data_IF_853904061281
#
_entry.id   IF_853904061281
#
_cell.length_a   1.000
_cell.length_b   1.000
_cell.length_c   1.000
_cell.angle_alpha   90.00
_cell.angle_beta   90.00
_cell.angle_gamma   90.00
#
_symmetry.space_group_name_H-M   'P 1'
#
loop_
_entity.id
_entity.type
_entity.pdbx_description
1 polymer ?
#
# COMPACT_ATOMS: atom_id res chain seq x y z
N UNK A 1 -22.39 24.41 -39.89
CA UNK A 1 -22.10 25.38 -38.57
C UNK A 1 -22.05 23.89 -37.53
N UNK A 2 -20.76 24.80 -36.42
CA UNK A 2 -21.00 23.58 -35.11
C UNK A 2 -22.41 23.26 -34.52
N UNK A 3 -22.56 22.62 -34.62
CA UNK A 3 -24.01 21.75 -33.72
C UNK A 3 -23.70 21.74 -32.39
N UNK A 4 -23.18 22.53 -31.74
CA UNK A 4 -22.52 22.96 -30.29
C UNK A 4 -21.99 24.12 -29.74
N UNK A 5 -22.18 24.61 -28.78
CA UNK A 5 -21.81 25.68 -28.09
C UNK A 5 -20.56 25.75 -27.26
N UNK A 6 -20.00 26.97 -26.53
CA UNK A 6 -18.87 26.92 -26.23
C UNK A 6 -19.63 26.52 -24.43
N UNK A 7 -20.40 27.05 -24.37
CA UNK A 7 -21.49 26.22 -23.01
C UNK A 7 -21.51 24.55 -22.60
N UNK A 8 -21.42 23.64 -24.10
CA UNK A 8 -21.13 22.73 -24.12
C UNK A 8 -20.27 22.02 -23.68
N UNK A 9 -19.13 22.80 -24.62
CA UNK A 9 -17.95 22.42 -24.54
C UNK A 9 -17.04 22.81 -23.00
N UNK A 10 -17.53 23.84 -22.77
CA UNK A 10 -17.44 24.08 -21.05
C UNK A 10 -18.38 22.79 -20.06
N UNK A 11 -19.20 22.45 -20.49
CA UNK A 11 -20.34 21.64 -19.26
C UNK A 11 -19.42 20.09 -19.73
N UNK A 12 -19.58 19.41 -21.06
CA UNK A 12 -18.42 18.38 -20.80
C UNK A 12 -17.04 18.53 -20.36
N UNK A 13 -16.44 19.24 -19.98
CA UNK A 13 -15.14 19.66 -19.73
C UNK A 13 -15.37 19.50 -18.17
N UNK A 14 -16.60 20.31 -17.43
CA UNK A 14 -16.60 20.09 -16.44
C UNK A 14 -16.97 18.49 -15.80
N UNK A 15 -17.80 17.85 -16.89
CA UNK A 15 -18.25 16.49 -16.57
C UNK A 15 -16.96 15.53 -16.84
N UNK A 16 -16.16 15.83 -17.51
CA UNK A 16 -15.37 14.56 -17.65
C UNK A 16 -14.22 15.03 -17.98
N UNK A 17 -13.52 16.40 -17.44
CA UNK A 17 -11.99 16.48 -16.72
C UNK A 17 -11.32 16.50 -18.19
N UNK A 18 -11.62 16.56 -19.20
CA UNK A 18 -10.97 16.19 -20.66
C UNK A 18 -10.41 18.07 -21.14
N UNK A 19 -9.35 17.75 -21.19
CA UNK A 19 -8.82 19.02 -21.99
C UNK A 19 -9.93 19.72 -22.63
N UNK A 20 -9.77 21.23 -23.00
CA UNK A 20 -10.72 22.03 -23.25
C UNK A 20 -10.84 21.65 -25.49
N UNK A 21 -9.65 20.96 -25.98
CA UNK A 21 -9.81 21.01 -27.06
C UNK A 21 -10.11 19.69 -27.60
N UNK A 22 -9.77 18.90 -26.59
CA UNK A 22 -10.24 17.19 -26.83
C UNK A 22 -11.96 17.30 -26.49
N UNK A 23 -12.34 17.90 -25.44
CA UNK A 23 -14.02 18.37 -25.63
C UNK A 23 -14.87 18.60 -27.00
N UNK A 24 -13.94 19.94 -27.30
CA UNK A 24 -14.30 20.40 -28.68
C UNK A 24 -14.43 19.56 -29.71
N UNK A 25 -13.34 18.92 -29.78
CA UNK A 25 -13.10 17.60 -30.70
C UNK A 25 -13.94 16.55 -30.99
N UNK A 26 -14.41 15.80 -29.64
CA UNK A 26 -15.49 15.06 -29.12
C UNK A 26 -16.69 15.92 -29.63
N UNK A 27 -16.90 16.62 -29.39
CA UNK A 27 -18.33 17.58 -29.80
C UNK A 27 -18.21 17.64 -31.61
N UNK A 28 -17.36 18.19 -31.75
CA UNK A 28 -17.44 18.18 -32.95
C UNK A 28 -17.51 16.54 -33.94
N UNK A 29 -17.13 15.58 -33.50
CA UNK A 29 -17.15 14.48 -34.08
C UNK A 29 -18.32 13.67 -33.79
N UNK A 30 -18.97 14.08 -32.68
CA UNK A 30 -20.28 13.57 -32.41
C UNK A 30 -21.48 14.59 -33.24
N UNK A 31 -20.86 15.53 -33.63
CA UNK A 31 -22.01 16.11 -34.24
C UNK A 31 -23.25 17.32 -33.52
N UNK A 32 -22.46 17.46 -32.24
CA UNK A 32 -22.88 18.30 -30.96
C UNK A 32 -23.77 17.32 -30.05
N UNK A 33 -23.92 15.82 -30.62
CA UNK A 33 -24.25 14.82 -29.62
C UNK A 33 -23.04 14.55 -28.30
N UNK A 34 -24.33 15.15 -27.51
CA UNK A 34 -23.22 15.72 -26.06
C UNK A 34 -22.99 13.69 -25.20
N UNK A 35 -23.73 13.08 -25.02
CA UNK A 35 -23.41 11.63 -24.58
C UNK A 35 -22.52 10.70 -25.57
N UNK A 36 -22.74 11.07 -27.49
CA UNK A 36 -21.59 10.45 -27.82
C UNK A 36 -20.08 11.51 -27.21
N UNK A 37 -20.00 12.49 -27.66
CA UNK A 37 -18.87 12.98 -26.91
C UNK A 37 -18.64 12.83 -26.35
N UNK A 38 -19.47 12.65 -24.68
CA UNK A 38 -18.73 11.63 -23.78
C UNK A 38 -17.69 10.48 -23.55
N UNK A 39 -19.24 9.28 -24.49
CA UNK A 39 -18.44 8.19 -24.66
C UNK A 39 -16.83 8.77 -25.45
N UNK A 40 -16.73 8.96 -26.61
CA UNK A 40 -15.43 9.26 -27.11
C UNK A 40 -14.72 9.65 -26.22
N UNK A 41 -14.59 10.74 -25.37
CA UNK A 41 -13.91 11.32 -24.65
C UNK A 41 -13.47 9.76 -23.39
N UNK A 42 -14.29 9.13 -23.11
CA UNK A 42 -14.28 7.69 -21.88
C UNK A 42 -13.09 7.04 -23.12
N UNK A 43 -13.45 6.51 -24.34
CA UNK A 43 -12.70 5.72 -25.54
C UNK A 43 -11.43 6.35 -25.36
N UNK A 44 -11.38 7.53 -25.26
CA UNK A 44 -9.87 8.28 -25.75
C UNK A 44 -9.06 8.18 -24.20
N UNK A 45 -9.49 8.41 -23.14
CA UNK A 45 -9.19 8.56 -21.79
C UNK A 45 -9.08 6.58 -21.56
N UNK A 46 -9.33 6.01 -21.94
CA UNK A 46 -8.69 4.78 -21.76
C UNK A 46 -7.99 4.42 -22.52
N UNK A 47 -7.56 4.66 -24.38
CA UNK A 47 -6.27 4.68 -24.49
C UNK A 47 -4.98 5.19 -24.09
N UNK A 48 -5.27 6.14 -23.75
CA UNK A 48 -4.54 6.88 -22.99
C UNK A 48 -3.92 6.39 -21.35
N UNK A 49 -4.57 5.78 -21.11
CA UNK A 49 -4.71 4.56 -19.84
C UNK A 49 -3.24 3.64 -19.99
N UNK A 50 -3.31 2.97 -21.41
CA UNK A 50 -3.45 1.75 -21.59
C UNK A 50 -1.91 2.50 -22.03
N UNK A 51 -1.12 3.47 -22.59
CA UNK A 51 -0.10 4.14 -23.33
C UNK A 51 0.41 4.75 -22.07
N UNK A 52 0.22 5.40 -20.51
CA UNK A 52 0.67 5.11 -19.35
C UNK A 52 1.31 3.61 -18.47
N UNK A 53 0.68 2.62 -19.23
CA UNK A 53 0.72 1.41 -18.42
C UNK A 53 2.69 1.18 -18.19
N UNK A 54 3.76 1.79 -18.37
CA UNK A 54 4.61 1.04 -18.36
C UNK A 54 5.49 2.16 -17.57
N UNK A 55 4.43 3.80 -17.21
CA UNK A 55 5.18 4.65 -16.11
C UNK A 55 5.33 3.65 -14.65
N UNK A 56 6.26 4.65 -14.01
CA UNK A 56 6.56 4.29 -12.95
C UNK A 56 5.75 5.01 -12.13
N UNK A 57 5.27 4.64 -10.69
CA UNK A 57 4.33 4.95 -10.08
C UNK A 57 4.68 5.03 -8.77
N UNK A 58 5.39 5.55 -7.78
CA UNK A 58 6.48 5.76 -6.74
C UNK A 58 5.79 6.31 -5.72
N UNK A 59 4.82 7.19 -5.97
CA UNK A 59 3.95 8.26 -5.26
C UNK A 59 2.72 7.46 -4.96
N UNK A 60 2.02 8.28 -4.28
CA UNK A 60 0.08 7.30 -3.49
C UNK A 60 0.28 7.78 -1.99
N UNK A 61 -0.73 7.13 -1.68
CA UNK A 61 -1.25 6.72 -0.05
C UNK A 61 -1.09 5.09 0.21
N UNK A 62 -1.46 4.84 1.21
CA UNK A 62 -1.79 3.94 2.30
C UNK A 62 -3.80 4.53 2.86
N UNK A 63 -4.11 3.38 2.74
CA UNK A 63 -5.99 3.98 3.20
C UNK A 63 -6.30 3.04 4.32
N UNK A 64 -6.68 2.67 5.44
CA UNK A 64 -6.91 1.86 5.67
C UNK A 64 -8.70 1.87 6.33
N UNK A 65 -9.39 0.77 6.69
CA UNK A 65 -10.60 0.56 7.09
C UNK A 65 -11.02 -0.63 7.28
N UNK A 66 -11.73 -1.07 8.50
CA UNK A 66 -12.55 -2.01 9.30
C UNK A 66 -11.52 -3.24 8.99
N UNK A 67 -10.21 -3.56 9.40
CA UNK A 67 -9.45 -4.70 8.98
C UNK A 67 -8.90 -4.38 7.38
N UNK A 68 -9.00 -3.33 6.52
CA UNK A 68 -8.69 -3.50 5.32
C UNK A 68 -7.29 -2.74 5.19
N UNK A 69 -6.29 -2.45 4.61
CA UNK A 69 -5.38 -1.85 3.76
C UNK A 69 -5.52 -2.00 2.56
N UNK A 70 -4.75 -1.25 2.12
CA UNK A 70 -4.67 -0.84 0.99
C UNK A 70 -3.10 0.15 0.53
N UNK A 71 -3.03 -0.02 -0.83
CA UNK A 71 -1.94 1.22 -1.72
C UNK A 71 -2.07 1.29 -2.98
N UNK A 72 -2.89 2.51 -2.91
CA UNK A 72 -2.97 3.40 -4.27
C UNK A 72 -1.56 4.39 -4.95
N UNK A 73 -1.56 4.06 -5.53
CA UNK A 73 0.05 4.92 -6.21
C UNK A 73 -0.46 5.79 -7.35
N UNK A 74 0.36 6.89 -7.26
CA UNK A 74 0.04 7.68 -8.75
C UNK A 74 1.70 7.71 -9.09
N UNK A 75 1.68 8.87 -10.35
CA UNK A 75 3.07 9.35 -10.63
C UNK A 75 3.92 10.14 -9.89
N UNK A 76 3.20 11.23 -9.13
CA UNK A 76 3.54 12.18 -8.62
C UNK A 76 3.31 12.79 -7.01
N UNK A 77 3.13 13.27 -6.42
CA UNK A 77 2.66 13.74 -4.74
C UNK A 77 1.62 14.99 -4.95
N UNK A 78 1.95 15.39 -6.20
CA UNK A 78 0.69 16.46 -6.47
C UNK A 78 -0.41 15.71 -6.34
N UNK A 79 -0.53 14.49 -6.91
CA UNK A 79 -1.92 13.92 -7.35
C UNK A 79 -2.23 12.74 -6.22
N UNK A 80 -1.34 12.55 -4.85
CA UNK A 80 -1.35 12.01 -3.81
C UNK A 80 -1.79 12.72 -3.30
N UNK A 81 -1.79 14.58 -3.30
CA UNK A 81 -2.29 15.40 -2.52
C UNK A 81 -4.05 15.81 -2.88
N UNK A 82 -4.63 15.45 -4.04
CA UNK A 82 -5.88 15.53 -4.89
C UNK A 82 -6.71 14.80 -4.12
N UNK A 83 -7.82 15.79 -3.90
CA UNK A 83 -8.93 15.66 -2.84
C UNK A 83 -9.58 14.44 -3.57
N UNK A 84 -9.84 14.26 -4.37
CA UNK A 84 -11.03 13.20 -5.80
C UNK A 84 -10.03 12.02 -5.53
N UNK A 85 -8.45 12.02 -5.80
CA UNK A 85 -7.84 10.36 -5.56
C UNK A 85 -7.93 10.16 -3.61
N UNK A 86 -7.59 10.93 -3.26
CA UNK A 86 -8.12 10.57 -1.67
C UNK A 86 -9.42 10.32 -1.44
N UNK A 87 -10.09 10.61 -2.33
CA UNK A 87 -11.49 9.88 -2.04
C UNK A 87 -12.02 8.11 -2.59
N UNK A 88 -11.65 8.45 -3.91
CA UNK A 88 -11.27 6.97 -4.78
C UNK A 88 -10.52 6.27 -3.36
N UNK A 89 -9.52 6.19 -2.91
CA UNK A 89 -8.75 5.49 -2.06
C UNK A 89 -9.31 4.96 -1.20
N UNK A 90 -10.52 5.84 -0.27
CA UNK A 90 -11.41 6.00 0.30
C UNK A 90 -12.42 4.87 0.35
N UNK A 91 -12.83 5.16 -1.13
CA UNK A 91 -13.96 3.85 -1.42
C UNK A 91 -13.40 2.76 -2.16
N UNK A 92 -12.25 2.39 -2.27
CA UNK A 92 -11.62 1.22 -2.31
C UNK A 92 -11.10 0.70 -1.35
N UNK A 93 -10.78 0.91 -0.60
CA UNK A 93 -10.16 0.71 0.82
C UNK A 93 -12.00 -0.01 1.60
N UNK A 94 -12.72 1.09 1.48
CA UNK A 94 -14.25 0.32 1.78
C UNK A 94 -15.13 -0.65 1.44
N UNK A 95 -14.29 -0.97 0.07
CA UNK A 95 -14.89 -2.19 -0.77
C UNK A 95 -13.80 -3.46 -0.55
N UNK A 96 -12.57 -3.16 -0.09
CA UNK A 96 -11.55 -3.60 -0.10
C UNK A 96 -12.41 -4.45 1.76
N UNK A 97 -12.59 -3.98 2.51
CA UNK A 97 -13.03 -4.38 3.75
C UNK A 97 -14.39 -4.92 3.61
N UNK A 98 -15.23 -4.16 2.61
CA UNK A 98 -16.84 -4.85 2.50
C UNK A 98 -16.93 -6.04 1.92
N UNK A 99 -15.98 -6.76 1.13
CA UNK A 99 -15.63 -7.82 0.06
C UNK A 99 -14.81 -8.63 0.68
N UNK A 100 -13.95 -8.19 2.00
CA UNK A 100 -12.84 -8.80 2.68
C UNK A 100 -11.96 -9.45 1.58
N UNK A 101 -11.12 -8.71 0.92
CA UNK A 101 -10.30 -8.91 0.07
C UNK A 101 -8.98 -8.69 0.15
N UNK A 102 -7.99 -9.38 0.71
CA UNK A 102 -6.50 -9.84 0.82
C UNK A 102 -5.87 -9.26 -0.56
N UNK A 103 -6.13 -9.55 -1.78
CA UNK A 103 -5.74 -9.31 -3.36
C UNK A 103 -5.70 -8.28 -3.66
N UNK A 104 -5.53 -7.84 -4.47
CA UNK A 104 -5.62 -5.92 -5.13
C UNK A 104 -5.89 -6.53 -6.49
N UNK A 105 -5.56 -7.85 -7.07
CA UNK A 105 -6.30 -8.11 -8.49
C UNK A 105 -7.85 -8.56 -8.50
N UNK A 106 -8.09 -9.33 -7.32
CA UNK A 106 -9.28 -9.52 -6.96
C UNK A 106 -10.04 -8.18 -6.36
N UNK A 107 -9.68 -7.32 -5.96
CA UNK A 107 -9.89 -5.99 -5.29
C UNK A 107 -10.76 -5.18 -6.59
N UNK A 108 -9.93 -5.57 -7.61
CA UNK A 108 -9.97 -4.67 -8.84
C UNK A 108 -11.81 -4.84 -9.15
N UNK A 109 -12.16 -6.03 -9.06
CA UNK A 109 -13.27 -6.30 -9.60
C UNK A 109 -14.75 -6.26 -8.65
N UNK A 110 -14.13 -5.48 -7.50
CA UNK A 110 -15.28 -5.45 -6.31
C UNK A 110 -15.37 -3.92 -6.48
N UNK A 111 -17.78 -4.11 -5.97
CA UNK A 111 -18.01 -2.74 -6.66
C UNK A 111 -17.76 -1.30 -5.46
N UNK A 112 -17.56 -0.46 -6.34
CA UNK A 112 -17.53 0.95 -5.42
C UNK A 112 -18.69 2.01 -6.56
N UNK A 113 -19.76 1.96 -5.85
CA UNK A 113 -20.66 3.19 -6.05
C UNK A 113 -21.86 2.13 -7.42
N UNK A 114 -21.70 2.26 -9.04
CA UNK A 114 -22.01 1.60 -9.78
C UNK A 114 -21.33 1.23 -10.74
N UNK A 115 -19.94 1.35 -10.46
CA UNK A 115 -18.55 0.88 -11.25
C UNK A 115 -17.81 -0.41 -10.55
N UNK A 116 -16.79 -0.84 -10.97
CA UNK A 116 -15.79 -1.49 -10.66
C UNK A 116 -15.01 -0.31 -10.17
N UNK A 117 -13.46 -1.06 -9.21
CA UNK A 117 -12.55 -0.35 -8.43
C UNK A 117 -11.80 -0.11 -9.64
N UNK A 118 -11.10 -1.35 -10.66
CA UNK A 118 -10.55 -1.08 -11.60
C UNK A 118 -11.17 -0.17 -12.63
N UNK A 119 -12.93 0.18 -12.95
CA UNK A 119 -13.10 1.51 -13.81
C UNK A 119 -13.16 2.93 -13.17
N UNK A 120 -13.41 2.84 -12.00
CA UNK A 120 -13.12 4.01 -11.05
C UNK A 120 -11.39 4.28 -11.14
N UNK A 121 -10.51 3.72 -10.91
CA UNK A 121 -9.14 4.18 -11.07
C UNK A 121 -8.86 4.59 -12.53
N UNK A 122 -8.99 3.56 -13.66
CA UNK A 122 -9.25 4.19 -14.71
C UNK A 122 -10.13 5.42 -14.91
N UNK A 123 -11.23 5.64 -14.86
CA UNK A 123 -11.78 7.15 -15.30
C UNK A 123 -11.04 8.14 -14.50
N UNK A 124 -10.44 7.93 -13.16
CA UNK A 124 -9.90 9.04 -12.89
C UNK A 124 -8.37 9.43 -12.93
N UNK A 125 -7.97 8.33 -13.52
CA UNK A 125 -6.35 7.94 -14.01
C UNK A 125 -6.64 9.02 -15.98
N UNK A 126 -7.88 8.87 -16.58
CA UNK A 126 -8.10 9.57 -17.35
C UNK A 126 -8.31 10.81 -17.27
N UNK A 127 -8.74 11.38 -16.43
CA UNK A 127 -9.28 12.68 -16.20
C UNK A 127 -7.62 13.57 -15.23
N UNK A 128 -6.96 12.99 -14.57
CA UNK A 128 -6.13 13.56 -14.35
C UNK A 128 -4.79 13.99 -14.95
N UNK A 129 -4.89 12.50 -15.74
CA UNK A 129 -3.72 12.20 -17.10
C UNK A 129 -2.11 11.78 -16.24
N UNK A 130 -2.39 11.06 -15.11
CA UNK A 130 -1.48 10.13 -14.69
C UNK A 130 -1.75 8.93 -14.73
N UNK A 131 -0.71 7.67 -14.36
CA UNK A 131 -0.80 6.29 -14.17
C UNK A 131 -1.50 6.47 -13.05
N UNK A 132 -2.51 5.54 -12.81
CA UNK A 132 -2.82 5.06 -10.78
C UNK A 132 -3.16 3.36 -11.32
N UNK A 133 -2.35 3.31 -9.65
CA UNK A 133 -1.87 1.53 -9.96
C UNK A 133 -2.84 1.52 -8.31
N UNK A 134 -4.05 0.29 -8.20
CA UNK A 134 -3.97 -0.46 -7.20
C UNK A 134 -2.97 -1.52 -6.83
N UNK A 135 -2.10 -1.26 -6.12
CA UNK A 135 -0.75 -2.26 -5.68
C UNK A 135 -0.73 -3.28 -4.85
N UNK A 136 -1.50 -2.93 -3.84
CA UNK A 136 -1.34 -4.15 -2.76
C UNK A 136 -2.87 -3.54 -2.01
N UNK A 137 -3.03 -5.01 -1.55
CA UNK A 137 -4.45 -5.33 -0.67
C UNK A 137 -4.28 -6.33 0.37
N UNK A 138 -4.90 -5.93 1.75
CA UNK A 138 -4.91 -7.12 2.72
C UNK A 138 -6.21 -7.23 3.48
N UNK A 139 -6.95 -7.97 3.97
CA UNK A 139 -7.79 -7.54 4.79
C UNK A 139 -7.44 -8.84 5.98
N UNK A 140 -7.82 -8.47 7.30
CA UNK A 140 -7.65 -9.31 8.59
C UNK A 140 -9.09 -9.03 9.26
N UNK A 141 -9.44 -10.58 9.60
CA UNK A 141 -10.74 -10.53 9.86
C UNK A 141 -10.99 -10.63 11.32
N UNK A 142 -9.77 -10.72 12.36
CA UNK A 142 -9.76 -10.46 13.76
C UNK A 142 -10.17 -9.04 14.83
N UNK A 143 -9.09 -9.29 15.50
CA UNK A 143 -9.45 -7.95 16.18
C UNK A 143 -8.09 -7.70 15.41
N UNK A 144 -8.11 -6.48 14.82
CA UNK A 144 -6.77 -5.09 14.20
C UNK A 144 -6.68 -4.47 14.72
N UNK A 145 -5.34 -4.22 15.35
CA UNK A 145 -4.85 -2.85 15.21
C UNK A 145 -3.99 -2.33 14.23
N UNK A 146 -4.84 -0.79 13.48
CA UNK A 146 -3.89 -0.02 12.56
C UNK A 146 -3.53 1.44 12.98
N UNK A 147 -2.45 1.62 11.97
CA UNK A 147 -1.80 2.63 12.27
C UNK A 147 -1.17 3.31 10.89
N UNK A 148 -0.76 4.31 10.82
CA UNK A 148 -0.68 5.10 9.52
C UNK A 148 -0.15 6.51 9.43
N UNK A 149 1.16 6.45 9.14
CA UNK A 149 2.26 7.51 9.36
C UNK A 149 2.27 8.29 8.11
N UNK A 150 2.53 9.59 8.35
CA UNK A 150 2.99 10.55 6.87
C UNK A 150 4.36 10.68 7.14
N UNK A 151 4.97 11.32 5.96
CA UNK A 151 5.79 11.54 5.84
C UNK A 151 6.18 12.84 6.20
N UNK A 152 4.90 13.43 5.84
CA UNK A 152 4.80 15.21 5.54
C UNK A 152 3.60 15.96 6.41
N UNK A 153 3.24 16.38 7.08
CA UNK A 153 1.85 16.87 7.20
C UNK A 153 0.43 17.10 6.64
N UNK A 154 1.10 17.52 5.18
CA UNK A 154 0.53 17.79 3.69
C UNK A 154 0.27 16.70 3.18
N UNK A 155 1.29 16.04 3.34
CA UNK A 155 1.04 14.83 2.26
C UNK A 155 -0.05 13.61 3.04
N UNK A 156 -1.21 12.76 2.05
CA UNK A 156 -1.61 11.41 2.90
C UNK A 156 -0.86 10.46 3.75
N UNK A 157 -1.24 9.52 4.41
CA UNK A 157 -0.65 8.48 4.91
C UNK A 157 0.37 7.66 3.95
N UNK A 158 1.70 7.31 4.39
CA UNK A 158 2.48 7.04 3.19
C UNK A 158 3.12 5.56 4.04
N UNK A 159 2.88 5.07 5.03
CA UNK A 159 3.33 3.83 5.69
C UNK A 159 1.68 3.26 6.11
N UNK A 160 1.35 2.34 6.14
CA UNK A 160 0.32 1.40 6.83
C UNK A 160 1.03 -0.19 7.53
N UNK A 161 0.02 -0.35 8.17
CA UNK A 161 0.31 -1.02 9.49
C UNK A 161 -0.72 -1.99 9.91
N UNK A 162 -1.13 -3.25 9.63
CA UNK A 162 -2.33 -4.30 10.00
C UNK A 162 -1.87 -4.51 11.14
N UNK A 163 -1.78 -5.19 12.40
CA UNK A 163 -1.71 -5.75 13.36
C UNK A 163 -2.89 -6.53 13.93
N UNK A 164 -3.26 -8.14 13.96
CA UNK A 164 -4.05 -9.05 13.69
C UNK A 164 -3.58 -9.91 15.67
N UNK A 165 -4.15 -9.03 16.23
CA UNK A 165 -3.90 -10.10 17.82
C UNK A 165 -4.68 -10.36 18.55
N UNK A 166 -4.73 -11.26 19.27
CA UNK A 166 -5.43 -11.64 20.87
C UNK A 166 -4.68 -11.44 22.20
N UNK A 167 -5.75 -10.93 23.03
CA UNK A 167 -5.50 -10.72 24.38
C UNK A 167 -6.50 -11.14 25.37
N UNK A 168 -6.26 -11.30 26.30
CA UNK A 168 -7.29 -11.82 27.52
C UNK A 168 -7.83 -9.90 28.24
N UNK A 169 -7.05 -8.93 28.33
CA UNK A 169 -7.69 -7.67 28.10
C UNK A 169 -8.04 -6.58 27.10
N UNK A 170 -8.78 -6.54 26.79
CA UNK A 170 -8.64 -5.69 25.33
C UNK A 170 -7.87 -4.49 25.50
N UNK A 171 -8.17 -3.07 26.64
CA UNK A 171 -6.95 -2.35 26.58
C UNK A 171 -5.51 -2.72 26.91
N UNK A 172 -5.41 -3.08 27.46
CA UNK A 172 -3.98 -3.72 27.27
C UNK A 172 -3.55 -4.50 26.00
N UNK A 173 -4.51 -4.94 25.74
CA UNK A 173 -4.26 -5.62 23.84
C UNK A 173 -4.15 -4.79 23.00
N UNK A 174 -5.36 -3.74 22.90
CA UNK A 174 -4.61 -2.59 22.15
C UNK A 174 -3.69 -1.85 22.15
N UNK A 175 -3.42 -1.24 23.31
CA UNK A 175 -1.85 -0.59 23.53
C UNK A 175 -0.88 -1.35 23.45
N UNK A 176 -0.64 -2.53 23.58
CA UNK A 176 0.77 -3.61 22.85
C UNK A 176 0.81 -3.58 21.48
N UNK A 177 -0.49 -3.88 21.16
CA UNK A 177 -0.77 -3.78 19.35
C UNK A 177 -0.12 -2.42 18.95
N UNK A 178 -0.72 -1.71 19.08
CA UNK A 178 -0.34 -0.35 18.99
C UNK A 178 1.16 0.06 18.96
N UNK A 179 1.88 -0.52 19.92
CA UNK A 179 3.23 -0.19 20.13
C UNK A 179 3.96 -0.87 19.22
N UNK A 180 3.23 -2.32 19.29
CA UNK A 180 3.94 -3.30 17.79
C UNK A 180 3.61 -2.54 16.30
N UNK A 181 2.26 -2.25 16.24
CA UNK A 181 2.25 -1.21 14.53
C UNK A 181 3.33 -0.12 14.93
N UNK A 182 3.53 0.25 15.63
CA UNK A 182 4.98 1.35 15.86
C UNK A 182 6.39 0.97 15.41
N UNK A 183 6.31 0.07 16.25
CA UNK A 183 7.54 -0.95 15.82
C UNK A 183 7.61 -1.47 14.59
N UNK A 184 6.88 -2.46 13.96
CA UNK A 184 6.98 -2.37 12.45
C UNK A 184 6.76 -1.54 11.51
N UNK A 185 6.49 -0.11 11.51
CA UNK A 185 6.45 0.85 10.45
C UNK A 185 7.54 1.92 10.91
N UNK A 186 8.36 1.66 12.06
CA UNK A 186 9.96 2.29 12.42
C UNK A 186 11.07 1.38 12.21
N UNK A 187 10.84 -0.40 12.35
CA UNK A 187 12.12 -1.13 12.51
C UNK A 187 11.76 -2.05 10.57
N UNK A 188 10.63 -1.82 10.43
CA UNK A 188 10.10 -2.50 8.85
C UNK A 188 10.55 -3.99 9.15
N UNK A 189 9.75 -4.74 10.58
CA UNK A 189 9.96 -5.97 10.48
C UNK A 189 9.44 -6.66 9.21
N UNK A 190 9.50 -7.66 8.85
CA UNK A 190 9.11 -8.59 7.12
C UNK A 190 8.65 -10.10 8.21
N UNK A 191 8.74 -10.65 8.79
CA UNK A 191 8.33 -11.44 9.66
C UNK A 191 8.06 -11.74 11.03
N UNK A 192 6.98 -12.74 11.26
CA UNK A 192 6.32 -12.14 12.78
C UNK A 192 7.51 -13.46 13.56
N UNK A 193 7.89 -14.45 13.10
CA UNK A 193 8.45 -15.68 13.41
C UNK A 193 9.55 -15.53 12.81
N UNK A 194 10.69 -16.55 13.51
CA UNK A 194 11.74 -16.94 12.93
C UNK A 194 11.47 -18.53 11.35
N UNK A 195 10.70 -18.82 11.97
CA UNK A 195 9.74 -19.98 11.22
C UNK A 195 8.88 -19.19 9.98
N UNK A 196 8.84 -18.09 10.14
CA UNK A 196 8.12 -17.79 9.11
C UNK A 196 9.49 -17.12 7.70
N UNK A 197 10.47 -16.82 7.87
CA UNK A 197 11.89 -16.63 7.08
C UNK A 197 11.96 -17.81 6.04
N UNK A 198 11.59 -17.82 5.19
CA UNK A 198 12.44 -18.80 4.23
C UNK A 198 13.07 -19.83 3.97
N UNK A 199 13.54 -20.92 3.85
CA UNK A 199 15.12 -21.53 4.15
C UNK A 199 15.93 -21.29 3.52
N UNK A 200 15.24 -20.57 1.91
CA UNK A 200 16.81 -20.03 1.23
C UNK A 200 17.32 -18.72 1.65
N UNK A 201 16.72 -18.13 1.82
CA UNK A 201 17.13 -16.56 2.70
C UNK A 201 18.15 -16.75 3.52
N UNK A 202 17.56 -17.69 4.53
CA UNK A 202 18.40 -18.61 6.12
C UNK A 202 19.89 -18.82 4.92
N UNK A 203 19.84 -19.69 4.54
CA UNK A 203 20.88 -20.45 3.40
C UNK A 203 21.87 -19.47 2.95
N UNK A 204 21.06 -18.19 2.46
CA UNK A 204 22.15 -17.35 2.13
C UNK A 204 22.53 -16.32 2.89
N UNK A 205 22.05 -15.64 3.54
CA UNK A 205 22.39 -15.08 5.02
C UNK A 205 23.63 -15.95 5.85
N UNK A 206 23.11 -17.13 5.93
CA UNK A 206 24.14 -18.13 6.47
C UNK A 206 25.67 -18.24 5.40
N UNK A 207 25.03 -18.50 4.07
CA UNK A 207 26.54 -18.75 2.98
C UNK A 207 27.58 -16.99 3.07
N UNK A 208 27.00 -16.15 2.72
CA UNK A 208 27.27 -14.38 3.10
C UNK A 208 28.19 -14.19 4.34
N UNK A 209 27.44 -14.76 5.47
CA UNK A 209 27.81 -14.46 6.48
C UNK A 209 29.98 -15.57 6.71
N UNK A 210 29.73 -16.59 6.32
CA UNK A 210 30.50 -17.48 6.28
C UNK A 210 31.54 -16.65 5.14
N UNK A 211 31.53 -16.54 4.23
CA UNK A 211 32.01 -16.17 2.97
C UNK A 211 32.70 -14.78 3.77
N UNK A 212 31.64 -13.51 3.89
CA UNK A 212 32.48 -12.02 4.54
C UNK A 212 33.26 -12.48 5.94
N UNK A 213 32.80 -13.45 6.94
CA UNK A 213 34.62 -14.27 7.78
C UNK A 213 35.12 -14.65 7.52
N UNK A 214 35.56 -15.24 6.27
CA UNK A 214 36.72 -15.60 5.76
C UNK A 214 37.42 -14.58 5.24
N UNK A 215 37.07 -13.44 4.70
CA UNK A 215 37.42 -12.57 4.10
C UNK A 215 38.33 -11.87 4.87
N UNK A 216 37.48 -11.27 6.15
CA UNK A 216 37.81 -11.15 6.90
C UNK A 216 38.92 -11.38 8.07
N UNK A 217 39.63 -12.64 7.20
CA UNK A 217 41.20 -13.66 8.12
C UNK A 217 40.25 -14.17 9.65
N UNK A 218 39.10 -14.37 9.44
CA UNK A 218 38.96 -14.77 10.49
C UNK A 218 39.30 -16.22 11.08
N UNK A 219 39.51 -17.01 12.22
CA UNK A 219 40.34 -18.24 12.24
C UNK A 219 38.97 -19.23 11.84
N UNK A 220 39.37 -20.28 11.26
CA UNK A 220 38.59 -21.20 10.88
C UNK A 220 37.54 -22.01 12.25
N UNK A 221 38.37 -21.98 13.53
CA UNK A 221 37.96 -22.83 14.79
C UNK A 221 36.37 -21.43 15.08
N UNK A 222 36.26 -20.21 14.94
CA UNK A 222 35.58 -19.34 15.16
C UNK A 222 34.25 -18.97 14.34
N UNK A 223 34.93 -19.46 13.33
CA UNK A 223 33.83 -19.78 11.73
C UNK A 223 32.55 -20.00 12.47
N UNK A 224 32.18 -21.21 12.85
CA UNK A 224 30.42 -21.65 13.58
C UNK A 224 29.66 -20.17 13.97
N UNK A 225 30.66 -20.14 15.23
CA UNK A 225 29.96 -19.36 16.22
C UNK A 225 29.52 -17.94 15.41
N UNK A 226 30.69 -17.55 14.58
CA UNK A 226 30.59 -15.87 14.30
C UNK A 226 29.39 -15.84 13.02
N UNK A 227 29.38 -16.85 12.74
CA UNK A 227 28.12 -17.27 11.72
C UNK A 227 26.73 -17.35 12.55
N UNK A 228 26.86 -18.25 13.13
CA UNK A 228 25.39 -17.97 14.16
C UNK A 228 24.93 -16.72 14.51
N UNK A 229 26.44 -16.13 15.22
CA UNK A 229 26.18 -14.77 16.06
C UNK A 229 25.73 -13.53 14.61
N UNK A 230 25.96 -13.74 13.15
CA UNK A 230 25.54 -12.78 11.77
C UNK A 230 23.92 -13.38 11.52
N UNK A 231 23.72 -14.38 11.42
CA UNK A 231 22.47 -14.83 11.67
C UNK A 231 21.46 -14.76 12.40
N UNK A 232 21.73 -14.50 13.65
CA UNK A 232 21.19 -14.16 14.93
C UNK A 232 20.67 -12.65 14.62
N UNK A 233 21.70 -11.92 14.07
CA UNK A 233 21.57 -10.65 14.42
C UNK A 233 20.89 -10.27 12.97
N UNK A 234 21.10 -10.93 11.86
CA UNK A 234 19.69 -11.00 11.04
C UNK A 234 18.43 -11.39 11.42
N UNK A 235 18.03 -12.24 12.08
CA UNK A 235 16.77 -12.41 13.02
C UNK A 235 16.45 -11.13 13.57
N UNK A 236 17.23 -10.32 14.05
CA UNK A 236 16.41 -9.48 15.24
C UNK A 236 16.63 -7.99 14.07
N UNK A 237 16.92 -8.06 13.10
CA UNK A 237 17.11 -7.13 12.10
C UNK A 237 15.32 -7.18 11.33
N UNK A 238 15.14 -8.69 10.96
CA UNK A 238 13.79 -8.79 10.04
C UNK A 238 12.67 -9.43 10.33
N UNK A 239 12.72 -10.08 11.94
CA UNK A 239 11.92 -11.00 12.54
C UNK A 239 11.14 -10.05 13.72
N UNK A 240 10.07 -9.50 13.64
CA UNK A 240 9.39 -8.77 14.69
C UNK A 240 9.31 -9.38 16.04
N UNK A 241 9.28 -10.18 16.39
CA UNK A 241 9.24 -10.96 17.97
C UNK A 241 10.87 -11.24 18.11
N UNK A 242 11.74 -10.86 17.76
CA UNK A 242 13.56 -10.82 17.63
C UNK A 242 14.09 -9.66 18.02
N UNK A 243 13.01 -8.56 17.61
CA UNK A 243 13.35 -7.30 17.47
C UNK A 243 13.91 -6.29 19.03
N UNK A 244 14.81 -5.95 19.29
CA UNK A 244 14.73 -4.81 20.81
C UNK A 244 13.71 -4.21 20.22
N UNK A 245 12.72 -4.01 21.47
CA UNK A 245 11.48 -2.98 21.18
C UNK A 245 11.99 -1.42 21.07
N UNK A 246 11.25 -0.70 20.35
CA UNK A 246 12.04 0.62 20.30
C UNK A 246 11.26 1.71 21.49
N UNK A 247 10.63 0.79 22.69
CA UNK A 247 9.80 1.33 23.81
C UNK A 247 10.87 0.84 25.07
N UNK A 248 11.15 -0.39 24.95
CA UNK A 248 12.75 -0.54 26.13
C UNK A 248 13.34 -1.40 25.38
N UNK A 249 14.52 -1.22 24.80
CA UNK A 249 15.78 -1.60 24.17
C UNK A 249 16.48 -2.74 24.71
N UNK A 250 16.04 -3.03 25.94
CA UNK A 250 16.55 -4.25 26.93
C UNK A 250 15.92 -5.59 26.60
N UNK A 251 14.23 -5.29 26.40
CA UNK A 251 13.66 -5.94 26.46
C UNK A 251 13.54 -6.45 24.39
N UNK A 252 12.65 -7.75 24.40
CA UNK A 252 12.54 -8.35 23.01
C UNK A 252 10.66 -7.51 22.60
N UNK A 253 10.68 -7.47 21.22
CA UNK A 253 9.56 -7.46 21.30
C UNK A 253 8.11 -8.81 22.03
N UNK A 254 8.87 -9.71 21.59
CA UNK A 254 8.51 -10.98 22.36
C UNK A 254 7.84 -10.71 24.11
N UNK A 255 9.54 -10.44 24.23
CA UNK A 255 9.53 -10.24 25.76
C UNK A 255 7.95 -9.12 26.52
N UNK A 256 7.98 -8.02 25.86
CA UNK A 256 6.53 -7.11 25.88
C UNK A 256 5.23 -7.76 25.71
N UNK A 257 5.47 -8.13 24.89
CA UNK A 257 3.66 -8.99 24.88
C UNK A 257 3.42 -10.31 25.07
N UNK A 258 4.73 -10.60 25.89
CA UNK A 258 4.46 -12.32 27.31
C UNK A 258 4.23 -11.47 28.34
N UNK A 259 4.66 -10.78 29.14
CA UNK A 259 4.12 -9.37 29.73
C UNK A 259 2.86 -8.96 29.90
N UNK A 260 2.34 -8.79 28.51
CA UNK A 260 1.21 -7.96 28.52
C UNK A 260 -0.07 -9.00 28.30
N UNK A 261 0.49 -10.01 28.06
CA UNK A 261 -0.53 -10.90 27.68
C UNK A 261 -0.85 -11.14 26.38
N UNK A 262 -0.69 -10.86 25.48
CA UNK A 262 -0.88 -10.76 23.79
C UNK A 262 -0.40 -11.35 22.83
N UNK A 263 -1.07 -12.10 22.56
CA UNK A 263 -0.40 -13.09 20.89
C UNK A 263 -0.39 -11.78 19.93
N UNK A 264 0.19 -11.69 18.65
CA UNK A 264 0.11 -11.02 17.03
C UNK A 264 0.01 -12.58 16.38
N UNK A 265 -0.75 -12.67 15.82
CA UNK A 265 -1.22 -14.00 14.96
C UNK A 265 0.21 -13.27 13.43
N UNK A 266 -0.75 -12.15 12.93
CA UNK A 266 -0.28 -11.79 11.72
C UNK A 266 0.30 -10.38 11.78
N UNK A 267 0.92 -9.68 11.29
CA UNK A 267 1.07 -8.40 10.70
C UNK A 267 1.04 -8.30 9.06
N UNK A 268 0.59 -6.85 8.67
CA UNK A 268 1.06 -6.85 7.05
C UNK A 268 1.71 -4.94 7.41
N UNK A 269 2.68 -4.67 6.19
CA UNK A 269 3.30 -3.03 6.23
C UNK A 269 3.50 -2.95 5.06
N UNK A 270 2.64 -2.14 4.30
CA UNK A 270 2.74 -1.09 3.42
C UNK A 270 3.34 -0.17 3.48
N UNK A 271 4.09 0.44 2.23
CA UNK A 271 4.84 1.12 2.42
C UNK A 271 4.61 2.25 1.12
N UNK A 272 4.46 3.62 0.48
CA UNK A 272 4.51 3.89 -0.88
C UNK A 272 6.03 3.49 -1.28
N UNK A 273 5.60 3.67 -2.99
CA UNK A 273 6.77 3.07 -3.57
C UNK A 273 7.38 2.06 -3.40
N UNK A 274 7.48 1.12 -2.35
CA UNK A 274 8.47 -0.11 -2.04
C UNK A 274 7.75 -1.20 -2.26
N UNK A 275 8.65 -2.85 -2.97
CA UNK A 275 8.46 -3.14 -3.03
C UNK A 275 8.33 -4.44 -1.46
#
# INVERSE_FOLDING_TARGET
MANYTAADVKRLRELTGSGMMDCKNALAESDGDFDKAVELLRIKGAKDVGKRAERATAEGLVAAKDGALIELNSETDFVAKNGEFQELANQVVAAAAAAKVSDADALKAAKVGDTTVEQAIAVLSAKIGEKLELRRAAYFDGTVETYLHKRAADLPPAVGVLVEYTAGDAEKGKEAAHAVALQIAALKAKYLTREDVPADIVANERRIAEETAKEEGKPEQALPKIIEGRVTGYYKDVVLLDQPSVSDNKKTVKALLDEAGVTVTRFVRFEVGQA
#
